data_IF_453751628747
#
_entry.id   IF_453751628747
#
_cell.length_a   1.000
_cell.length_b   1.000
_cell.length_c   1.000
_cell.angle_alpha   90.00
_cell.angle_beta   90.00
_cell.angle_gamma   90.00
#
_symmetry.space_group_name_H-M   'P 1'
#
loop_
_entity.id
_entity.type
_entity.pdbx_description
1 polymer ?
#
# COMPACT_ATOMS: atom_id res chain seq x y z
N UNK A 1 -11.67 30.94 -17.96
CA UNK A 1 -10.74 31.66 -17.89
C UNK A 1 -10.99 32.59 -16.39
N UNK A 2 -10.12 32.60 -15.59
CA UNK A 2 -10.06 33.25 -14.27
C UNK A 2 -9.67 32.13 -12.80
N UNK A 3 -8.29 31.94 -12.81
CA UNK A 3 -7.68 31.34 -11.60
C UNK A 3 -7.88 32.40 -10.71
N UNK A 4 -8.18 31.60 -9.61
CA UNK A 4 -8.15 32.09 -7.56
C UNK A 4 -7.67 31.46 -7.00
N UNK A 5 -5.91 31.73 -6.99
CA UNK A 5 -4.62 31.47 -5.54
C UNK A 5 -5.26 32.07 -4.58
N UNK A 6 -5.11 31.18 -3.65
CA UNK A 6 -5.39 31.52 -2.44
C UNK A 6 -4.65 30.80 -1.30
N UNK A 7 -3.04 31.19 -1.05
CA UNK A 7 -2.35 30.91 0.11
C UNK A 7 -2.42 29.37 1.03
N UNK A 8 -1.71 28.22 1.18
CA UNK A 8 -1.55 27.87 1.70
C UNK A 8 -0.68 28.48 2.79
N UNK A 9 -1.06 28.47 4.31
CA UNK A 9 -0.56 28.59 5.53
C UNK A 9 0.42 27.89 5.65
N UNK A 10 2.03 28.61 5.56
CA UNK A 10 3.34 27.56 6.56
C UNK A 10 3.04 27.67 7.79
N UNK A 11 2.17 26.95 8.44
CA UNK A 11 2.48 26.75 9.71
C UNK A 11 2.27 25.90 10.25
N UNK A 12 1.72 24.16 10.14
CA UNK A 12 1.84 23.39 10.81
C UNK A 12 2.29 21.94 10.02
N UNK A 13 3.34 22.06 10.10
CA UNK A 13 3.88 20.45 9.72
C UNK A 13 5.53 20.20 10.21
N UNK A 14 4.89 19.93 11.82
CA UNK A 14 6.04 18.97 12.02
C UNK A 14 5.56 18.15 13.01
N UNK A 15 6.23 16.80 12.63
CA UNK A 15 5.82 15.50 12.75
C UNK A 15 4.90 14.76 12.19
N UNK A 16 4.92 14.63 11.50
CA UNK A 16 4.63 12.66 10.53
C UNK A 16 6.58 12.59 9.61
N UNK A 17 6.56 11.12 9.55
CA UNK A 17 7.43 11.24 8.61
C UNK A 17 6.90 10.72 7.17
N UNK A 18 7.64 11.76 6.18
CA UNK A 18 7.12 10.90 4.75
C UNK A 18 8.62 10.00 4.54
N UNK A 19 8.51 9.01 3.56
CA UNK A 19 9.13 7.92 3.45
C UNK A 19 9.60 9.00 1.91
N UNK A 20 10.84 9.93 2.38
CA UNK A 20 11.59 10.61 1.14
C UNK A 20 12.29 9.33 0.47
N UNK A 21 12.30 9.06 -1.07
CA UNK A 21 13.22 8.42 -1.79
C UNK A 21 14.27 9.01 -1.89
N UNK A 22 15.60 8.82 -0.58
CA UNK A 22 16.69 9.45 -0.99
C UNK A 22 17.89 8.85 -2.24
N UNK A 23 16.99 9.03 -3.51
CA UNK A 23 18.47 8.88 -4.23
C UNK A 23 19.73 9.34 -4.14
N UNK A 24 20.43 8.07 -3.86
CA UNK A 24 22.04 8.50 -3.61
C UNK A 24 22.81 9.22 -4.59
N UNK A 25 23.29 10.08 -4.78
CA UNK A 25 23.47 10.86 -6.06
C UNK A 25 25.20 10.89 -5.75
N UNK A 26 25.92 10.41 -4.78
CA UNK A 26 27.24 10.41 -4.88
C UNK A 26 27.94 9.59 -4.89
N UNK A 27 28.91 9.01 -5.99
CA UNK A 27 29.70 7.57 -6.43
C UNK A 27 30.71 8.01 -5.68
N UNK A 28 31.26 7.62 -4.41
CA UNK A 28 32.52 7.82 -4.13
C UNK A 28 33.37 7.45 -4.86
N UNK A 29 34.11 8.19 -5.31
CA UNK A 29 35.04 7.52 -5.94
C UNK A 29 36.08 7.60 -5.15
N UNK A 30 36.57 6.53 -4.07
CA UNK A 30 37.89 6.57 -3.61
C UNK A 30 37.61 4.79 -3.02
N UNK A 31 38.72 4.47 -3.28
CA UNK A 31 39.14 2.78 -2.90
C UNK A 31 38.29 2.79 -1.44
N UNK A 32 37.52 1.63 -1.43
CA UNK A 32 36.81 1.33 0.48
C UNK A 32 38.22 1.66 1.27
N UNK A 33 37.80 2.03 2.31
CA UNK A 33 38.25 2.23 2.99
C UNK A 33 38.92 0.59 3.73
N UNK A 34 37.88 -0.36 3.89
CA UNK A 34 38.20 -1.90 4.53
C UNK A 34 38.55 -2.61 3.20
N UNK A 35 39.05 -2.21 1.65
CA UNK A 35 40.05 -2.49 0.94
C UNK A 35 40.97 -1.94 1.28
N UNK A 36 41.76 -1.16 1.67
CA UNK A 36 42.80 -0.42 2.23
C UNK A 36 43.21 -0.95 2.79
N UNK A 37 42.44 -1.29 4.47
CA UNK A 37 42.76 -1.59 5.91
C UNK A 37 43.39 -2.88 5.31
N UNK A 38 42.46 -3.72 4.49
CA UNK A 38 42.80 -4.86 4.23
C UNK A 38 44.61 -5.17 3.01
N UNK A 39 44.53 -4.60 2.41
CA UNK A 39 45.57 -3.92 2.08
C UNK A 39 47.32 -3.97 2.71
N UNK A 40 46.82 -3.56 3.47
CA UNK A 40 47.36 -2.84 5.16
C UNK A 40 48.11 -3.87 6.25
N UNK A 41 47.20 -4.70 6.05
CA UNK A 41 47.19 -6.12 6.80
C UNK A 41 48.32 -7.00 6.39
N UNK A 42 50.01 -6.87 6.74
CA UNK A 42 51.11 -8.21 6.12
C UNK A 42 50.31 -9.30 6.78
N UNK A 43 50.51 -10.00 5.79
CA UNK A 43 50.24 -11.07 6.26
C UNK A 43 51.61 -11.84 6.91
N UNK A 44 51.11 -12.24 8.32
CA UNK A 44 51.45 -12.93 9.14
C UNK A 44 52.87 -13.89 8.90
N UNK A 45 53.74 -14.28 9.05
CA UNK A 45 54.77 -15.39 9.29
C UNK A 45 54.01 -16.23 9.59
N UNK A 46 53.62 -17.25 9.12
CA UNK A 46 53.51 -18.48 9.54
C UNK A 46 54.27 -19.18 10.59
N UNK A 47 53.77 -19.35 12.47
CA UNK A 47 54.35 -19.69 12.99
C UNK A 47 54.98 -21.37 12.89
N UNK A 48 54.92 -21.61 11.69
CA UNK A 48 55.03 -23.28 11.24
C UNK A 48 55.67 -22.69 10.12
N UNK A 49 57.26 -23.39 9.92
CA UNK A 49 58.29 -23.60 8.76
C UNK A 49 57.91 -24.57 8.04
N UNK A 50 56.01 -25.19 7.62
CA UNK A 50 55.30 -26.06 6.76
C UNK A 50 55.38 -25.52 5.15
N UNK A 51 56.24 -26.47 4.60
CA UNK A 51 56.02 -26.44 2.60
C UNK A 51 53.95 -26.20 2.63
N UNK A 52 53.72 -25.20 1.86
CA UNK A 52 52.52 -25.30 2.28
C UNK A 52 51.54 -26.75 1.21
N UNK A 53 50.66 -27.30 1.96
CA UNK A 53 50.13 -28.44 1.46
C UNK A 53 49.33 -27.72 0.13
N UNK A 54 49.52 -28.61 -0.98
CA UNK A 54 48.94 -28.38 -2.10
C UNK A 54 47.27 -29.03 -2.05
N UNK A 55 46.54 -28.30 -2.04
CA UNK A 55 44.90 -28.26 -2.08
C UNK A 55 44.69 -30.16 -1.93
N UNK A 56 44.44 -30.35 -0.75
CA UNK A 56 43.86 -31.41 -0.16
C UNK A 56 42.81 -31.24 0.36
N UNK A 57 41.20 -31.77 -0.15
CA UNK A 57 40.10 -31.86 -0.05
C UNK A 57 39.81 -31.93 1.42
N UNK A 58 38.90 -31.85 2.03
CA UNK A 58 38.19 -31.53 3.52
C UNK A 58 38.12 -32.95 3.82
N UNK A 59 38.38 -34.30 3.67
CA UNK A 59 37.76 -35.33 3.87
C UNK A 59 38.76 -36.45 4.63
N UNK A 60 39.43 -35.84 4.21
CA UNK A 60 40.83 -37.47 4.83
C UNK A 60 41.36 -37.05 5.85
N UNK A 61 40.40 -37.01 6.87
CA UNK A 61 41.12 -36.86 8.46
C UNK A 61 40.99 -38.24 8.92
N UNK A 62 42.44 -39.44 8.87
CA UNK A 62 42.41 -40.57 8.93
C UNK A 62 42.79 -39.75 10.78
N UNK A 63 41.95 -40.89 11.53
CA UNK A 63 41.95 -40.68 12.69
C UNK A 63 43.59 -41.34 13.25
N UNK A 64 44.95 -40.32 13.09
CA UNK A 64 45.97 -40.89 12.82
C UNK A 64 46.39 -40.26 14.39
N UNK A 65 46.54 -41.11 14.80
CA UNK A 65 47.14 -41.78 16.49
C UNK A 65 48.66 -41.47 16.80
N UNK A 66 48.69 -40.26 17.78
CA UNK A 66 50.35 -39.66 17.56
C UNK A 66 51.08 -40.38 18.25
N UNK A 67 52.00 -41.39 17.13
CA UNK A 67 52.96 -42.40 17.17
C UNK A 67 53.74 -41.26 18.12
N UNK A 68 54.22 -42.18 18.77
CA UNK A 68 55.14 -41.67 20.31
C UNK A 68 56.57 -41.13 19.43
N UNK A 69 57.29 -40.08 19.26
CA UNK A 69 58.72 -39.02 19.36
C UNK A 69 58.94 -38.70 20.87
N UNK A 70 59.54 -38.65 21.77
CA UNK A 70 60.46 -38.28 22.93
C UNK A 70 61.50 -37.48 21.52
N UNK A 71 61.11 -36.15 21.78
CA UNK A 71 62.49 -35.43 21.41
C UNK A 71 62.28 -33.96 22.64
N UNK A 72 63.17 -33.52 23.27
CA UNK A 72 63.29 -32.90 24.03
C UNK A 72 62.88 -30.97 23.61
N UNK A 73 61.92 -30.97 23.94
CA UNK A 73 61.76 -29.64 24.53
C UNK A 73 60.63 -29.49 25.27
N UNK A 74 60.44 -28.80 26.27
CA UNK A 74 59.29 -28.58 27.46
C UNK A 74 58.56 -27.54 27.00
N UNK A 75 57.85 -27.84 26.10
CA UNK A 75 56.93 -26.34 25.71
C UNK A 75 55.67 -27.49 25.01
N UNK A 76 55.66 -28.63 25.26
CA UNK A 76 54.30 -29.15 25.13
C UNK A 76 53.16 -28.62 25.97
N UNK A 77 52.67 -27.14 25.92
CA UNK A 77 51.40 -27.20 26.29
C UNK A 77 50.00 -27.73 26.40
N UNK A 78 50.47 -28.55 27.37
CA UNK A 78 49.45 -29.59 27.69
C UNK A 78 48.07 -28.80 28.03
N UNK A 79 47.19 -28.35 27.36
CA UNK A 79 45.96 -27.98 27.81
C UNK A 79 45.40 -28.96 28.52
N UNK A 80 44.80 -28.26 29.85
CA UNK A 80 44.00 -29.06 30.89
C UNK A 80 42.52 -30.06 30.10
N UNK A 81 42.54 -31.10 29.48
CA UNK A 81 41.47 -31.55 28.98
C UNK A 81 40.21 -31.43 29.72
N UNK A 82 40.22 -31.17 30.88
CA UNK A 82 38.73 -30.72 32.15
C UNK A 82 38.49 -29.66 31.61
N UNK A 83 39.24 -28.61 31.05
CA UNK A 83 39.10 -26.97 30.97
C UNK A 83 38.56 -26.82 29.65
N UNK A 84 39.14 -27.95 28.46
CA UNK A 84 38.96 -27.56 27.26
C UNK A 84 37.41 -28.18 26.77
N UNK A 85 37.37 -28.95 27.97
CA UNK A 85 35.41 -29.94 27.90
C UNK A 85 34.76 -28.83 28.15
N UNK A 86 35.24 -27.88 29.67
CA UNK A 86 34.15 -27.18 29.69
C UNK A 86 34.31 -25.96 29.11
N UNK A 87 34.89 -25.29 28.08
CA UNK A 87 35.05 -24.32 27.28
C UNK A 87 34.40 -24.75 25.80
N UNK A 88 34.07 -26.12 25.47
CA UNK A 88 33.30 -26.52 24.82
C UNK A 88 32.10 -26.40 25.19
N UNK A 89 31.73 -26.95 26.18
CA UNK A 89 30.32 -27.25 26.93
C UNK A 89 29.62 -25.91 26.98
N UNK A 90 30.56 -24.74 27.39
CA UNK A 90 30.14 -23.56 27.53
C UNK A 90 30.15 -22.52 26.25
N UNK A 91 30.22 -23.06 25.04
CA UNK A 91 30.75 -23.13 23.59
C UNK A 91 29.37 -23.43 23.20
N UNK A 92 28.90 -24.38 23.70
CA UNK A 92 27.64 -25.41 22.91
C UNK A 92 26.57 -24.78 23.62
N UNK A 93 26.64 -24.26 24.98
CA UNK A 93 25.58 -23.72 25.14
C UNK A 93 25.24 -22.79 24.98
N UNK A 94 26.04 -21.57 24.57
CA UNK A 94 26.13 -20.04 23.57
C UNK A 94 25.45 -20.49 22.79
N UNK A 95 25.75 -21.25 21.58
CA UNK A 95 25.19 -21.53 20.03
C UNK A 95 23.99 -21.78 20.40
N UNK A 96 23.49 -23.02 21.17
CA UNK A 96 22.42 -23.35 21.34
C UNK A 96 21.35 -21.88 21.67
N UNK A 97 21.72 -21.29 22.69
CA UNK A 97 21.53 -19.86 23.53
C UNK A 97 20.58 -19.16 21.91
N UNK A 98 22.12 -18.95 21.11
CA UNK A 98 21.74 -17.78 20.00
C UNK A 98 20.81 -18.65 19.14
N UNK A 99 21.10 -19.95 18.62
CA UNK A 99 19.78 -20.66 17.74
C UNK A 99 18.58 -20.32 18.27
N UNK A 100 18.25 -20.70 19.53
CA UNK A 100 17.29 -20.37 19.77
C UNK A 100 16.56 -19.05 19.73
N UNK A 101 17.45 -17.65 20.08
CA UNK A 101 17.01 -16.24 20.05
C UNK A 101 16.79 -16.09 18.58
N UNK A 102 17.66 -16.98 17.41
CA UNK A 102 17.22 -16.53 16.11
C UNK A 102 15.79 -17.17 15.56
N UNK A 103 15.64 -18.62 15.84
CA UNK A 103 14.69 -19.05 15.91
C UNK A 103 13.33 -18.73 16.19
N UNK A 104 13.12 -17.34 17.58
CA UNK A 104 11.93 -17.26 18.24
C UNK A 104 11.71 -16.16 17.33
N UNK A 105 12.78 -14.74 16.92
CA UNK A 105 12.36 -14.15 16.16
C UNK A 105 12.28 -13.95 14.99
N UNK A 106 12.62 -15.40 13.92
CA UNK A 106 12.23 -15.56 12.79
C UNK A 106 10.49 -16.62 12.85
N UNK A 107 10.21 -16.91 13.84
CA UNK A 107 8.41 -17.07 14.25
C UNK A 107 7.94 -16.09 14.28
N UNK A 108 8.48 -14.85 15.18
CA UNK A 108 7.99 -13.53 15.45
C UNK A 108 7.81 -12.93 14.16
N UNK A 109 8.61 -13.02 13.04
CA UNK A 109 8.57 -12.36 11.70
C UNK A 109 7.71 -12.83 10.90
N UNK A 110 7.65 -14.68 11.00
CA UNK A 110 6.65 -15.24 10.23
C UNK A 110 5.53 -14.89 10.47
N UNK A 111 4.94 -14.78 11.25
CA UNK A 111 3.45 -14.31 11.77
C UNK A 111 3.38 -12.72 11.31
N UNK A 112 4.32 -12.15 11.49
CA UNK A 112 3.88 -10.69 10.89
C UNK A 112 3.59 -10.40 9.63
N UNK A 113 4.43 -11.53 8.92
CA UNK A 113 4.34 -11.49 7.78
C UNK A 113 2.84 -12.25 6.97
N UNK A 114 2.78 -13.08 8.04
CA UNK A 114 1.10 -13.85 7.21
C UNK A 114 -0.27 -12.87 7.93
N UNK A 115 0.23 -12.56 8.60
CA UNK A 115 -0.87 -11.32 9.01
C UNK A 115 -0.70 -10.12 8.27
N UNK A 116 0.26 -9.61 7.75
CA UNK A 116 0.53 -8.78 6.63
C UNK A 116 0.07 -9.06 5.57
N UNK A 117 0.12 -10.57 4.86
CA UNK A 117 -0.19 -10.86 3.99
C UNK A 117 -2.26 -11.01 3.47
N UNK A 118 -2.50 -11.50 4.67
CA UNK A 118 -4.00 -11.85 5.08
C UNK A 118 -4.33 -10.30 4.95
N UNK A 119 -3.90 -9.15 5.53
CA UNK A 119 -4.59 -7.87 5.50
C UNK A 119 -4.29 -7.29 4.07
N UNK A 120 -3.33 -7.40 3.84
CA UNK A 120 -3.38 -6.75 1.85
C UNK A 120 -4.39 -7.71 1.15
N UNK A 121 -4.57 -8.81 0.92
CA UNK A 121 -5.46 -8.87 0.59
C UNK A 121 -6.73 -8.89 0.74
N UNK A 122 -7.57 -8.66 2.23
CA UNK A 122 -8.33 -8.04 2.55
C UNK A 122 -8.69 -6.44 1.93
N UNK A 123 -8.09 -5.82 2.07
CA UNK A 123 -7.70 -4.10 1.74
C UNK A 123 -7.89 -4.72 -0.02
N UNK A 124 -7.19 -5.38 -0.83
CA UNK A 124 -7.29 -5.61 -1.96
C UNK A 124 -8.76 -5.74 -2.67
N UNK A 125 -9.76 -6.40 -1.69
CA UNK A 125 -10.73 -7.45 -1.72
C UNK A 125 -11.58 -6.01 -1.57
N UNK A 126 -11.76 -5.64 -0.41
CA UNK A 126 -12.47 -3.97 -0.45
C UNK A 126 -12.53 -3.53 -0.94
N UNK A 127 -11.33 -2.80 -2.02
CA UNK A 127 -10.88 -1.51 -2.78
C UNK A 127 -11.56 -2.48 -4.42
N UNK A 128 -11.63 -3.31 -4.41
CA UNK A 128 -12.20 -4.03 -5.77
C UNK A 128 -14.07 -3.92 -5.85
N UNK A 129 -14.18 -4.66 -4.82
CA UNK A 129 -15.64 -4.29 -4.53
C UNK A 129 -15.97 -2.75 -4.48
N UNK A 130 -15.24 -1.91 -4.34
CA UNK A 130 -15.43 -0.51 -3.47
C UNK A 130 -15.99 0.05 -5.24
N UNK A 131 -14.11 -0.06 -6.05
CA UNK A 131 -14.29 -0.30 -7.41
C UNK A 131 -16.06 -0.21 -8.59
N UNK A 132 -16.10 -1.26 -7.87
CA UNK A 132 -16.92 -2.16 -9.04
C UNK A 132 -18.20 -1.55 -8.41
N UNK A 133 -18.65 -1.68 -7.23
CA UNK A 133 -19.71 -0.44 -6.58
C UNK A 133 -20.09 1.36 -7.30
N UNK A 134 -19.01 1.84 -7.33
CA UNK A 134 -18.46 3.44 -7.65
C UNK A 134 -19.24 2.46 -9.05
N UNK A 135 -18.42 1.77 -10.33
CA UNK A 135 -18.32 2.06 -11.31
C UNK A 135 -19.94 1.49 -11.77
N UNK A 136 -20.89 0.76 -10.79
CA UNK A 136 -22.03 0.56 -10.94
C UNK A 136 -23.02 1.80 -10.96
N UNK A 137 -22.73 2.64 -9.78
CA UNK A 137 -23.51 4.23 -9.60
C UNK A 137 -22.89 5.04 -10.36
N UNK A 138 -21.84 5.03 -11.30
CA UNK A 138 -21.68 5.94 -12.30
C UNK A 138 -22.20 5.80 -13.55
N UNK A 139 -22.52 4.46 -14.02
CA UNK A 139 -23.37 4.10 -14.81
C UNK A 139 -24.86 3.99 -14.91
N UNK A 140 -25.55 4.06 -13.35
CA UNK A 140 -26.60 4.75 -13.37
C UNK A 140 -26.81 6.24 -13.04
N UNK A 141 -25.89 6.66 -12.61
CA UNK A 141 -26.14 8.24 -13.12
C UNK A 141 -26.04 8.71 -14.27
N UNK A 142 -25.46 7.97 -15.10
CA UNK A 142 -25.20 8.42 -16.84
C UNK A 142 -26.81 7.99 -17.29
N UNK A 143 -27.37 6.72 -16.73
CA UNK A 143 -28.82 7.11 -17.67
C UNK A 143 -29.93 7.71 -16.85
N UNK A 144 -29.53 8.14 -15.65
CA UNK A 144 -30.56 8.95 -14.66
C UNK A 144 -30.03 10.58 -14.99
N UNK A 145 -28.81 11.11 -16.69
CA UNK A 145 -28.71 12.22 -16.81
C UNK A 145 -29.36 12.28 -18.02
N UNK A 146 -29.45 11.19 -18.89
CA UNK A 146 -30.28 10.71 -20.38
C UNK A 146 -31.29 11.39 -19.89
N UNK A 147 -31.80 10.31 -18.94
CA UNK A 147 -33.30 10.75 -18.54
C UNK A 147 -33.97 11.95 -18.35
N UNK A 148 -32.85 12.78 -17.67
CA UNK A 148 -32.86 14.51 -17.65
C UNK A 148 -33.36 14.97 -18.35
N UNK A 149 -32.40 15.13 -19.72
CA UNK A 149 -32.78 15.69 -21.07
C UNK A 149 -34.53 15.37 -21.58
N UNK A 150 -34.63 13.97 -21.66
CA UNK A 150 -35.72 13.78 -22.37
C UNK A 150 -36.65 14.41 -21.42
N UNK A 151 -36.49 14.23 -20.26
CA UNK A 151 -37.85 14.92 -19.25
C UNK A 151 -37.38 16.63 -19.97
N UNK A 152 -36.72 17.16 -20.02
CA UNK A 152 -36.67 18.55 -20.48
C UNK A 152 -37.15 18.99 -21.62
N UNK A 153 -36.96 17.86 -22.61
CA UNK A 153 -37.56 17.74 -24.20
C UNK A 153 -38.81 17.41 -23.83
N UNK A 154 -39.29 16.83 -23.16
CA UNK A 154 -41.12 16.67 -23.19
C UNK A 154 -41.06 17.81 -23.02
N UNK A 155 -41.14 18.51 -21.61
CA UNK A 155 -41.51 19.44 -20.79
C UNK A 155 -41.87 20.70 -21.38
N UNK A 156 -40.54 20.84 -22.81
CA UNK A 156 -40.64 22.20 -23.59
C UNK A 156 -41.87 21.52 -24.83
N UNK A 157 -41.84 20.77 -25.32
CA UNK A 157 -42.73 20.22 -26.31
C UNK A 157 -43.98 20.20 -25.68
N UNK A 158 -44.18 20.16 -24.23
CA UNK A 158 -45.68 20.38 -23.83
C UNK A 158 -45.96 21.76 -23.74
N UNK A 159 -44.85 22.25 -23.52
CA UNK A 159 -44.68 24.02 -22.99
C UNK A 159 -45.31 24.83 -24.22
N UNK A 160 -44.80 24.11 -25.47
CA UNK A 160 -45.02 24.70 -26.64
C UNK A 160 -46.94 24.27 -27.15
N UNK A 161 -47.11 23.05 -26.52
CA UNK A 161 -48.26 22.59 -26.89
C UNK A 161 -49.17 23.22 -26.21
N UNK A 162 -49.24 23.63 -25.31
CA UNK A 162 -50.35 24.83 -24.15
C UNK A 162 -49.97 25.84 -24.39
N UNK A 163 -48.76 26.61 -24.92
CA UNK A 163 -48.96 28.18 -25.19
C UNK A 163 -49.79 27.70 -26.98
N UNK A 164 -49.82 27.17 -27.85
CA UNK A 164 -50.48 26.90 -28.76
C UNK A 164 -51.78 26.59 -28.77
N UNK A 165 -52.05 25.94 -27.88
CA UNK A 165 -53.92 25.88 -26.98
C UNK A 165 -54.19 26.94 -26.73
N UNK A 166 -53.37 27.98 -25.81
CA UNK A 166 -53.93 29.19 -25.10
C UNK A 166 -53.89 29.97 -26.75
N UNK A 167 -52.61 30.29 -27.68
CA UNK A 167 -52.90 31.21 -28.73
C UNK A 167 -54.34 30.49 -29.78
N UNK A 168 -54.87 29.87 -29.87
CA UNK A 168 -56.07 29.17 -30.31
C UNK A 168 -57.19 29.79 -29.36
N UNK A 169 -57.25 29.47 -28.03
CA UNK A 169 -58.51 29.85 -27.00
C UNK A 169 -58.27 31.90 -27.79
N UNK A 170 -57.47 32.35 -27.50
CA UNK A 170 -57.10 33.58 -28.14
C UNK A 170 -57.89 33.82 -29.32
N UNK A 171 -57.25 33.63 -29.78
CA UNK A 171 -58.19 33.70 -31.61
C UNK A 171 -59.25 33.44 -31.62
N UNK A 172 -60.29 32.22 -30.84
CA UNK A 172 -61.42 31.41 -30.74
C UNK A 172 -62.16 33.38 -30.18
N UNK A 173 -61.75 33.36 -28.86
CA UNK A 173 -62.20 34.55 -28.33
C UNK A 173 -62.39 35.99 -29.07
N UNK A 174 -61.50 35.96 -29.63
CA UNK A 174 -61.70 37.31 -30.86
C UNK A 174 -62.26 37.61 -31.67
N UNK A 175 -62.53 36.49 -32.63
CA UNK A 175 -63.23 36.52 -33.50
C UNK A 175 -63.65 35.03 -34.16
N UNK A 176 -63.95 34.04 -33.45
CA UNK A 176 -64.91 33.14 -33.16
C UNK A 176 -66.10 32.75 -33.67
N UNK A 177 -66.23 31.68 -33.56
CA UNK A 177 -68.48 30.96 -33.87
C UNK A 177 -68.68 31.50 -32.12
N UNK A 178 -69.76 31.95 -32.53
CA UNK A 178 -70.81 32.41 -31.50
C UNK A 178 -70.83 30.94 -30.35
N UNK A 179 -71.22 29.80 -30.79
CA UNK A 179 -70.84 28.80 -30.23
C UNK A 179 -69.60 27.62 -29.36
N UNK A 180 -68.47 28.45 -30.30
CA UNK A 180 -67.26 28.34 -29.30
C UNK A 180 -66.75 29.49 -28.52
N UNK A 181 -67.29 30.37 -28.23
CA UNK A 181 -66.61 31.87 -27.26
C UNK A 181 -67.95 31.40 -26.11
N UNK A 182 -68.79 30.74 -26.07
CA UNK A 182 -69.33 30.06 -24.55
C UNK A 182 -68.82 28.86 -24.15
N UNK A 183 -68.72 28.20 -24.64
CA UNK A 183 -67.45 26.92 -24.44
C UNK A 183 -66.48 27.14 -23.68
N UNK A 184 -65.48 28.12 -23.75
CA UNK A 184 -64.17 28.21 -23.72
C UNK A 184 -63.93 28.61 -22.13
N UNK A 185 -63.57 27.34 -21.94
CA UNK A 185 -62.91 27.40 -20.11
C UNK A 185 -61.11 27.96 -19.81
N UNK A 186 -61.14 29.09 -18.94
CA UNK A 186 -59.54 28.93 -18.95
C UNK A 186 -58.94 27.72 -18.47
N UNK A 187 -57.76 26.98 -19.00
CA UNK A 187 -56.92 26.13 -18.52
C UNK A 187 -56.29 26.82 -17.74
N UNK A 188 -56.58 26.33 -15.86
CA UNK A 188 -55.76 26.77 -14.37
C UNK A 188 -54.32 26.81 -14.98
N UNK A 189 -53.20 27.97 -14.68
CA UNK A 189 -52.18 27.67 -14.41
C UNK A 189 -51.88 27.82 -13.24
N UNK A 190 -51.65 26.35 -12.68
CA UNK A 190 -51.20 26.04 -11.16
C UNK A 190 -49.46 25.85 -11.02
N UNK A 191 -49.02 27.22 -10.77
CA UNK A 191 -47.64 27.61 -10.43
C UNK A 191 -47.41 26.03 -8.76
N UNK A 192 -47.33 25.15 -9.64
CA UNK A 192 -46.41 24.53 -8.19
C UNK A 192 -45.03 24.82 -7.99
N UNK A 193 -44.49 25.46 -7.33
CA UNK A 193 -43.47 25.70 -6.43
C UNK A 193 -43.09 24.16 -5.90
N UNK A 194 -42.33 23.57 -6.63
CA UNK A 194 -42.16 21.72 -6.09
C UNK A 194 -40.81 22.50 -4.36
N UNK A 195 -41.80 22.57 -3.28
CA UNK A 195 -41.14 22.20 -1.89
C UNK A 195 -40.50 20.82 -1.88
N UNK A 196 -38.74 20.93 -2.09
CA UNK A 196 -38.24 19.54 -2.04
C UNK A 196 -38.36 19.50 -0.47
N UNK A 197 -39.32 18.44 -0.21
CA UNK A 197 -39.64 17.68 0.95
C UNK A 197 -38.20 16.50 1.13
N UNK A 198 -37.44 16.87 1.90
CA UNK A 198 -36.08 16.20 2.50
C UNK A 198 -36.78 14.70 3.04
N UNK A 199 -36.47 13.51 2.58
CA UNK A 199 -36.69 12.60 3.10
C UNK A 199 -35.51 12.36 4.56
N UNK A 200 -35.96 12.37 5.98
CA UNK A 200 -35.15 12.10 6.88
C UNK A 200 -35.44 10.76 6.97
N UNK A 201 -33.91 10.29 7.15
CA UNK A 201 -33.89 8.68 7.66
C UNK A 201 -34.77 8.00 8.57
N UNK A 202 -34.61 6.66 7.96
CA UNK A 202 -34.99 5.56 8.25
C UNK A 202 -33.81 5.17 10.02
N UNK A 203 -34.81 5.03 11.29
CA UNK A 203 -34.27 4.74 12.50
C UNK A 203 -34.41 2.51 11.77
N UNK A 204 -32.95 2.37 12.24
CA UNK A 204 -32.84 1.12 12.33
C UNK A 204 -32.90 0.08 13.74
N UNK A 205 -33.99 -0.85 13.95
CA UNK A 205 -34.49 -1.14 15.44
C UNK A 205 -32.95 -2.36 15.95
N UNK A 206 -33.40 -2.29 17.12
CA UNK A 206 -31.95 -3.50 17.91
C UNK A 206 -31.80 -4.58 17.01
#
# INVERSE_FOLDING_TARGET
MGASESLLSKQQLQQQPIDEITTVSERIEGVDPLLERVRALEIAKPLLNSPPPAESIFSDIPVRKPSSSNSSNPISGTLNPKVLLELFSMYREWQEQKAKKISKKQEEIEIKIETADALAIKLLQRFNYSVSAMRSTAHSLVEVNQLQVEVGELKGRLTEVISNCDALCKRIAAGGPESLRSSLKPLPVNNTETQSTSCSDNKVPE
#
